data_IF_652830041039
#
_entry.id   IF_652830041039
#
_cell.length_a   1.000
_cell.length_b   1.000
_cell.length_c   1.000
_cell.angle_alpha   90.00
_cell.angle_beta   90.00
_cell.angle_gamma   90.00
#
_symmetry.space_group_name_H-M   'P 1'
#
loop_
_entity.id
_entity.type
_entity.pdbx_description
1 polymer ?
#
# COMPACT_ATOMS: atom_id res chain seq x y z
N UNK A 1 -31.15 -5.38 -8.16
CA UNK A 1 -30.76 -7.25 -8.16
C UNK A 1 -30.68 -6.94 -6.34
N UNK A 2 -31.18 -8.12 -5.80
CA UNK A 2 -31.33 -7.95 -4.66
C UNK A 2 -30.41 -9.72 -4.40
N UNK A 3 -29.17 -9.34 -4.17
CA UNK A 3 -27.75 -10.49 -3.79
C UNK A 3 -28.19 -11.27 -2.73
N UNK A 4 -28.01 -12.48 -2.46
CA UNK A 4 -28.97 -13.39 -1.35
C UNK A 4 -27.41 -13.75 -0.13
N UNK A 5 -27.98 -13.44 0.91
CA UNK A 5 -26.43 -12.81 2.24
C UNK A 5 -25.48 -14.06 2.13
N UNK A 6 -25.42 -15.61 1.58
CA UNK A 6 -24.15 -15.76 1.12
C UNK A 6 -23.59 -15.21 -0.02
N UNK A 7 -23.97 -14.84 -0.77
CA UNK A 7 -23.70 -14.59 -2.31
C UNK A 7 -22.46 -13.13 -1.59
N UNK A 8 -22.99 -12.95 -0.98
CA UNK A 8 -22.59 -10.81 -0.33
C UNK A 8 -21.58 -11.65 0.60
N UNK A 9 -21.79 -12.61 1.04
CA UNK A 9 -20.44 -12.97 2.14
C UNK A 9 -19.32 -13.93 1.48
N UNK A 10 -19.66 -14.51 0.26
CA UNK A 10 -18.24 -15.02 -0.55
C UNK A 10 -17.59 -14.19 -1.57
N UNK A 11 -18.38 -13.19 -1.82
CA UNK A 11 -17.85 -12.04 -2.48
C UNK A 11 -16.56 -11.08 -1.47
N UNK A 12 -17.05 -10.66 -0.32
CA UNK A 12 -16.33 -10.19 0.76
C UNK A 12 -15.03 -11.01 1.15
N UNK A 13 -15.23 -12.27 1.10
CA UNK A 13 -14.11 -13.61 1.31
C UNK A 13 -13.41 -13.08 0.25
N UNK A 14 -13.82 -13.02 -1.50
CA UNK A 14 -12.78 -13.47 -2.44
C UNK A 14 -12.18 -12.03 -2.53
N UNK A 15 -12.58 -10.68 -1.95
CA UNK A 15 -12.32 -9.13 -1.64
C UNK A 15 -11.13 -9.28 -0.97
N UNK A 16 -11.50 -9.81 0.12
CA UNK A 16 -10.53 -9.88 1.30
C UNK A 16 -9.17 -11.05 0.79
N UNK A 17 -9.26 -12.10 0.04
CA UNK A 17 -8.05 -12.77 -0.57
C UNK A 17 -7.20 -11.93 -1.49
N UNK A 18 -8.25 -11.36 -2.25
CA UNK A 18 -7.46 -10.36 -3.38
C UNK A 18 -6.28 -8.88 -2.80
N UNK A 19 -7.59 -8.45 -1.96
CA UNK A 19 -6.34 -7.66 -1.18
C UNK A 19 -5.12 -7.58 -0.28
N UNK A 20 -4.98 -9.41 -0.05
CA UNK A 20 -3.86 -9.88 0.79
C UNK A 20 -2.95 -9.87 -0.41
N UNK A 21 -3.53 -10.73 -1.55
CA UNK A 21 -2.60 -10.69 -2.57
C UNK A 21 -1.94 -10.33 -2.57
N UNK A 22 -2.64 -8.86 -2.97
CA UNK A 22 -1.95 -7.38 -3.55
C UNK A 22 -1.43 -6.91 -2.55
N UNK A 23 -1.33 -7.25 -1.41
CA UNK A 23 -0.50 -6.61 -0.27
C UNK A 23 0.82 -7.44 -0.41
N UNK A 24 0.84 -8.79 -0.40
CA UNK A 24 2.33 -9.48 -0.99
C UNK A 24 2.93 -9.15 -1.99
N UNK A 25 2.08 -8.57 -2.85
CA UNK A 25 2.70 -8.32 -4.18
C UNK A 25 3.40 -6.87 -4.09
N UNK A 26 2.46 -5.93 -3.59
CA UNK A 26 3.26 -4.63 -3.14
C UNK A 26 4.55 -4.21 -2.34
N UNK A 27 4.56 -5.14 -0.99
CA UNK A 27 5.86 -5.77 0.23
C UNK A 27 6.87 -6.52 -0.62
N UNK A 28 6.44 -7.26 -1.56
CA UNK A 28 8.10 -7.92 -2.33
C UNK A 28 8.75 -6.73 -3.36
N UNK A 29 7.50 -6.07 -4.08
CA UNK A 29 8.02 -4.98 -5.01
C UNK A 29 8.99 -3.86 -3.97
N UNK A 30 8.35 -3.13 -3.09
CA UNK A 30 8.89 -2.61 -2.07
C UNK A 30 10.55 -3.35 -1.64
N UNK A 31 10.76 -4.40 -1.33
CA UNK A 31 11.76 -4.95 -0.69
C UNK A 31 12.97 -4.98 -1.71
N UNK A 32 12.34 -5.40 -2.94
CA UNK A 32 13.34 -5.40 -4.41
C UNK A 32 13.74 -4.34 -4.66
N UNK A 33 12.79 -2.92 -4.42
CA UNK A 33 13.68 -1.97 -4.56
C UNK A 33 14.23 -1.11 -3.26
N UNK A 34 14.17 -1.65 -2.47
CA UNK A 34 14.83 -0.82 -1.07
C UNK A 34 15.82 -1.86 -0.29
N UNK A 35 14.76 -2.71 0.16
CA UNK A 35 15.11 -3.40 1.33
C UNK A 35 14.02 -4.49 2.18
N UNK A 36 14.50 -5.59 2.91
CA UNK A 36 13.20 -6.17 3.37
C UNK A 36 13.00 -5.11 4.90
N UNK A 37 13.89 -4.32 5.27
CA UNK A 37 13.73 -3.81 6.70
C UNK A 37 12.66 -2.38 6.18
N UNK A 38 12.94 -2.16 5.01
CA UNK A 38 11.62 -0.55 4.95
C UNK A 38 10.74 -1.10 4.26
N UNK A 39 10.65 -2.57 3.54
CA UNK A 39 9.02 -3.21 3.28
C UNK A 39 8.40 -3.44 4.50
N UNK A 40 9.09 -4.14 5.65
CA UNK A 40 8.56 -4.27 7.19
C UNK A 40 7.90 -2.92 7.73
N UNK A 41 9.34 -1.88 7.49
CA UNK A 41 8.51 -0.53 8.05
C UNK A 41 7.25 -0.11 7.52
N UNK A 42 7.07 -0.35 6.01
CA UNK A 42 6.06 0.55 5.28
C UNK A 42 4.82 -0.38 6.15
N UNK A 43 5.05 -1.45 6.26
CA UNK A 43 3.59 -2.67 6.48
C UNK A 43 3.30 -1.92 8.08
N UNK A 44 4.59 -1.64 9.18
CA UNK A 44 3.99 -0.87 10.17
C UNK A 44 3.73 0.26 10.45
N UNK A 45 4.40 1.12 9.31
CA UNK A 45 3.62 2.72 9.68
C UNK A 45 2.45 2.88 9.21
N UNK A 46 2.04 2.04 8.01
CA UNK A 46 0.48 2.18 7.19
C UNK A 46 -0.36 1.34 7.78
N UNK A 47 0.07 0.22 8.49
CA UNK A 47 -0.93 -0.61 9.45
C UNK A 47 -2.40 0.35 9.65
N UNK A 48 -3.14 -0.14 8.68
CA UNK A 48 -4.69 0.37 8.90
C UNK A 48 -5.17 0.64 9.95
N UNK A 49 -4.80 -0.05 11.15
CA UNK A 49 -5.22 0.18 12.99
C UNK A 49 -4.26 1.04 13.54
N UNK A 50 -3.67 1.40 12.86
CA UNK A 50 -2.79 3.14 13.20
C UNK A 50 -3.67 3.95 12.85
N UNK A 51 -4.75 4.06 11.45
CA UNK A 51 -4.66 5.06 10.82
C UNK A 51 -6.47 5.35 10.72
N UNK A 52 -6.72 6.05 10.11
CA UNK A 52 -8.42 6.35 10.13
C UNK A 52 -8.99 5.70 8.24
N UNK A 53 -8.23 4.93 8.11
CA UNK A 53 -8.34 4.51 6.54
C UNK A 53 -8.69 3.17 6.19
N UNK A 54 -9.06 2.75 5.17
CA UNK A 54 -9.87 1.75 4.94
C UNK A 54 -8.44 0.64 5.02
N UNK A 55 -8.30 -0.86 4.96
CA UNK A 55 -7.44 -1.39 3.88
C UNK A 55 -6.96 -1.28 2.45
N UNK A 56 -7.76 -0.80 1.89
CA UNK A 56 -8.01 0.07 0.63
C UNK A 56 -7.04 0.91 0.78
N UNK A 57 -7.20 1.64 1.52
CA UNK A 57 -6.09 2.96 1.40
C UNK A 57 -5.00 2.78 2.12
N UNK A 58 -4.92 1.28 3.09
CA UNK A 58 -3.28 1.07 3.24
C UNK A 58 -2.22 0.45 1.71
N UNK A 59 -3.49 0.11 1.30
CA UNK A 59 -2.68 -0.72 0.02
C UNK A 59 -2.34 0.53 -1.51
N UNK A 60 -3.07 1.58 -1.12
CA UNK A 60 -2.72 2.64 -2.19
C UNK A 60 -1.46 3.58 -1.35
N UNK A 61 -1.32 3.53 0.25
CA UNK A 61 -0.23 3.88 0.53
C UNK A 61 1.04 3.17 0.07
N UNK A 62 0.81 1.77 0.30
CA UNK A 62 2.31 1.11 -0.60
C UNK A 62 1.97 1.15 -1.54
N UNK A 63 0.89 1.47 -2.60
CA UNK A 63 1.51 1.50 -4.14
C UNK A 63 2.28 2.68 -4.17
N UNK A 64 1.96 3.65 -3.73
CA UNK A 64 2.42 5.52 -3.63
C UNK A 64 4.33 5.04 -3.30
N UNK A 65 3.97 4.42 -2.47
CA UNK A 65 5.75 3.99 -1.54
C UNK A 65 6.77 3.44 -2.92
N UNK A 66 5.82 2.03 -3.49
CA UNK A 66 6.59 1.52 -4.42
C UNK A 66 7.03 2.72 -5.77
N UNK A 67 5.95 3.51 -6.29
CA UNK A 67 6.73 4.60 -7.20
C UNK A 67 7.45 5.31 -6.77
N UNK A 68 7.29 6.04 -6.14
CA UNK A 68 8.58 6.37 -5.21
C UNK A 68 9.71 5.98 -5.30
N UNK A 69 9.97 4.54 -4.91
CA UNK A 69 11.04 4.19 -5.13
C UNK A 69 11.43 3.83 -6.42
N UNK A 70 10.63 3.52 -7.39
CA UNK A 70 11.24 3.03 -8.31
C UNK A 70 11.35 4.30 -8.95
N UNK A 71 11.26 5.52 -8.83
CA UNK A 71 12.04 6.72 -9.14
C UNK A 71 12.99 6.70 -9.10
N UNK A 72 13.76 6.28 -7.94
CA UNK A 72 15.16 5.89 -6.96
C UNK A 72 15.09 6.96 -6.14
N UNK A 73 13.56 7.05 -5.73
CA UNK A 73 14.18 7.97 -4.46
C UNK A 73 14.72 6.99 -3.37
N UNK A 74 15.61 7.48 -2.25
CA UNK A 74 16.00 6.67 -1.23
C UNK A 74 14.95 6.31 -0.62
N UNK A 75 14.72 5.08 0.42
CA UNK A 75 13.62 4.61 1.08
C UNK A 75 13.40 5.94 2.09
N UNK A 76 14.24 6.51 3.30
CA UNK A 76 13.75 7.52 4.04
C UNK A 76 13.13 8.56 3.91
N UNK A 77 13.98 8.99 2.58
CA UNK A 77 12.79 10.12 2.03
C UNK A 77 11.61 9.95 1.23
N UNK A 78 11.57 8.56 0.56
CA UNK A 78 10.38 8.16 -0.33
C UNK A 78 9.05 7.88 0.76
N UNK A 79 9.11 7.38 2.11
CA UNK A 79 8.54 7.40 3.22
C UNK A 79 7.75 8.70 3.97
N UNK A 80 8.98 9.51 3.79
CA UNK A 80 9.05 10.82 4.35
C UNK A 80 7.75 11.82 3.04
N UNK A 81 7.78 11.25 1.96
CA UNK A 81 7.05 11.80 0.99
C UNK A 81 5.91 11.21 0.84
N UNK A 82 5.66 10.16 0.82
CA UNK A 82 4.35 9.78 0.81
C UNK A 82 3.22 10.23 2.35
N UNK A 83 4.05 10.35 3.06
CA UNK A 83 3.54 11.14 4.18
C UNK A 83 3.21 12.10 4.57
N UNK A 84 3.80 13.29 3.25
CA UNK A 84 4.16 14.26 3.51
C UNK A 84 2.47 14.99 2.51
N UNK A 85 1.42 14.06 2.20
CA UNK A 85 0.65 14.15 1.73
C UNK A 85 0.74 15.16 0.10
N UNK A 86 2.37 14.99 -0.25
CA UNK A 86 2.77 15.53 -1.71
C UNK A 86 2.01 14.44 -2.54
N UNK A 87 1.53 15.01 -4.02
CA UNK A 87 0.93 14.34 -4.78
C UNK A 87 2.39 13.92 -5.62
N UNK A 88 1.82 12.66 -5.74
CA UNK A 88 3.10 11.83 -6.73
C UNK A 88 3.80 12.60 -7.92
N UNK A 89 3.03 13.44 -8.27
CA UNK A 89 3.29 14.23 -9.88
C UNK A 89 4.37 15.37 -9.34
N UNK A 90 3.61 15.76 -7.75
CA UNK A 90 4.96 16.94 -7.01
C UNK A 90 6.23 16.01 -6.67
N UNK A 91 6.37 14.96 -6.80
CA UNK A 91 7.53 14.35 -6.41
C UNK A 91 8.46 14.06 -6.74
N UNK A 92 8.32 13.99 -8.25
CA UNK A 92 8.88 13.59 -9.56
C UNK A 92 9.43 15.20 -9.87
N UNK A 93 8.78 16.26 -9.19
CA UNK A 93 9.57 17.56 -10.16
C UNK A 93 10.68 17.90 -9.63
N UNK A 94 11.20 17.16 -8.68
CA UNK A 94 12.30 17.77 -7.72
C UNK A 94 13.71 16.80 -8.24
#
# INVERSE_FOLDING_TARGET
VRMALSELVDALRQQAMKQREKESELLADIEALSDYETAEAAADIYAPEKHAYTFDGYLYRLEKLKTVLAAGVPAEKAIELVDSCADADKILQF
#
